data_IF_405514592031
#
_entry.id   IF_405514592031
#
_cell.length_a   1.000
_cell.length_b   1.000
_cell.length_c   1.000
_cell.angle_alpha   90.00
_cell.angle_beta   90.00
_cell.angle_gamma   90.00
#
_symmetry.space_group_name_H-M   'P 1'
#
loop_
_entity.id
_entity.type
_entity.pdbx_description
1 polymer ?
#
# COMPACT_ATOMS: atom_id res chain seq x y z
N UNK A 1 -0.81 -9.84 -3.32
CA UNK A 1 -1.63 -8.56 -3.12
C UNK A 1 -2.07 -8.31 -4.20
N UNK A 2 -1.62 -7.54 -5.37
CA UNK A 2 -2.13 -6.53 -5.85
C UNK A 2 -3.43 -7.22 -6.80
N UNK A 3 -3.49 -8.63 -7.73
CA UNK A 3 -4.90 -9.20 -7.37
C UNK A 3 -5.71 -9.70 -6.50
N UNK A 4 -5.46 -9.63 -5.54
CA UNK A 4 -6.72 -9.63 -3.82
C UNK A 4 -7.27 -8.13 -4.21
N UNK A 5 -6.26 -6.87 -4.13
CA UNK A 5 -6.85 -5.98 -4.45
C UNK A 5 -7.96 -5.38 -5.15
N UNK A 6 -7.78 -5.66 -6.28
CA UNK A 6 -8.79 -6.03 -7.36
C UNK A 6 -9.79 -6.72 -7.40
N UNK A 7 -10.04 -7.41 -6.82
CA UNK A 7 -11.35 -8.31 -6.45
C UNK A 7 -12.07 -7.79 -5.41
N UNK A 8 -11.25 -7.50 -4.33
CA UNK A 8 -12.31 -6.80 -3.27
C UNK A 8 -12.77 -4.94 -3.95
N UNK A 9 -12.13 -4.60 -4.70
CA UNK A 9 -12.37 -3.09 -5.12
C UNK A 9 -13.09 -3.18 -5.93
N UNK A 10 -14.32 -1.94 -6.07
CA UNK A 10 -14.69 -2.03 -7.07
C UNK A 10 -14.06 -0.79 -7.76
N UNK A 11 -14.16 -1.18 -9.70
CA UNK A 11 -13.22 -0.59 -10.20
C UNK A 11 -13.57 1.41 -10.56
N UNK A 12 -14.57 1.81 -9.92
CA UNK A 12 -14.83 3.56 -9.54
C UNK A 12 -13.91 3.94 -8.24
N UNK A 13 -13.35 3.36 -7.61
CA UNK A 13 -12.76 3.64 -6.09
C UNK A 13 -11.20 4.40 -6.66
N UNK A 14 -10.68 4.27 -7.69
CA UNK A 14 -9.41 4.62 -7.80
C UNK A 14 -8.30 3.99 -8.76
N UNK A 15 -7.44 4.40 -8.85
CA UNK A 15 -6.79 3.97 -9.82
C UNK A 15 -5.35 2.83 -9.12
N UNK A 16 -5.20 1.79 -9.47
CA UNK A 16 -4.40 0.67 -9.41
C UNK A 16 -2.98 0.14 -9.68
N UNK A 17 -2.11 0.30 -9.75
CA UNK A 17 -0.98 -0.36 -10.57
C UNK A 17 0.10 -0.77 -9.35
N UNK A 18 0.75 -1.64 -10.21
CA UNK A 18 2.32 -2.21 -9.49
C UNK A 18 3.33 -1.73 -10.37
N UNK A 19 4.09 -1.05 -8.87
CA UNK A 19 5.47 -0.20 -9.80
C UNK A 19 6.67 -0.61 -9.52
N UNK A 20 7.56 -0.56 -9.94
CA UNK A 20 8.94 -0.51 -9.37
C UNK A 20 9.03 -0.04 -7.79
N UNK A 21 10.01 -0.68 -7.00
CA UNK A 21 9.66 0.25 -5.69
C UNK A 21 11.63 -0.06 -5.43
N UNK A 22 11.78 0.29 -4.32
CA UNK A 22 13.09 -0.13 -3.63
C UNK A 22 12.67 -0.14 -2.44
N UNK A 23 12.63 -1.19 -1.66
CA UNK A 23 12.70 -1.10 0.01
C UNK A 23 14.05 -1.06 0.42
N UNK A 24 13.97 -0.76 1.78
CA UNK A 24 15.14 -0.38 2.54
C UNK A 24 15.33 -1.08 4.28
N UNK A 25 16.65 -2.43 3.50
CA UNK A 25 16.39 -3.05 5.08
C UNK A 25 17.69 -2.18 6.20
N UNK A 26 17.52 -2.62 6.83
CA UNK A 26 18.68 -2.03 8.13
C UNK A 26 18.35 -0.78 8.40
N UNK A 27 17.15 -0.24 9.15
CA UNK A 27 16.74 0.87 10.12
C UNK A 27 17.67 0.80 11.13
N UNK A 28 18.07 1.90 11.88
CA UNK A 28 18.91 1.83 13.61
C UNK A 28 20.34 1.83 13.19
N UNK A 29 21.03 0.60 13.63
CA UNK A 29 22.29 0.75 13.74
C UNK A 29 23.23 -0.34 12.89
N UNK A 30 22.22 -0.15 11.73
CA UNK A 30 22.60 -1.65 10.44
C UNK A 30 22.29 0.24 8.97
N UNK A 31 23.58 -0.42 8.35
CA UNK A 31 23.68 0.55 7.26
C UNK A 31 22.52 0.39 6.59
N UNK A 32 21.87 1.27 5.68
CA UNK A 32 20.86 1.43 4.80
C UNK A 32 20.90 0.30 3.82
N UNK A 33 20.44 -0.80 3.60
CA UNK A 33 20.79 -1.47 2.56
C UNK A 33 19.11 -1.27 1.50
N UNK A 34 19.54 -0.90 -0.30
CA UNK A 34 18.37 -0.91 -0.90
C UNK A 34 18.30 -2.23 -1.55
N UNK A 35 16.95 -2.67 -1.47
CA UNK A 35 16.77 -3.97 -2.02
C UNK A 35 15.67 -3.17 -3.58
N UNK A 36 15.48 -3.40 -4.43
CA UNK A 36 14.86 -3.84 -5.65
C UNK A 36 13.72 -4.63 -5.12
N UNK A 37 12.18 -4.15 -5.70
CA UNK A 37 10.99 -4.44 -5.49
C UNK A 37 10.00 -4.10 -6.31
N UNK A 38 9.08 -4.33 -6.14
CA UNK A 38 8.02 -3.80 -6.50
C UNK A 38 6.54 -3.15 -5.41
N UNK A 39 5.76 -2.70 -5.43
CA UNK A 39 5.04 -1.70 -4.93
C UNK A 39 3.29 -1.90 -5.28
N UNK A 40 2.40 -1.75 -4.55
CA UNK A 40 1.35 -1.02 -5.10
C UNK A 40 0.82 -0.18 -5.03
N UNK A 41 0.80 0.47 -5.94
CA UNK A 41 0.86 2.40 -5.76
C UNK A 41 -0.99 2.56 -6.39
N UNK A 42 -1.60 3.00 -5.35
CA UNK A 42 -3.20 3.37 -5.20
C UNK A 42 -3.09 4.92 -5.15
N UNK A 43 -4.00 5.17 -6.06
CA UNK A 43 -4.69 6.40 -6.29
C UNK A 43 -5.98 6.69 -5.85
N UNK A 44 -6.54 7.27 -5.25
CA UNK A 44 -7.85 7.29 -4.18
C UNK A 44 -8.10 8.41 -5.41
N UNK A 45 -9.93 8.37 -6.07
CA UNK A 45 -10.77 9.10 -6.87
C UNK A 45 -10.74 10.24 -6.42
N UNK A 46 -10.97 11.07 -5.35
CA UNK A 46 -10.62 12.05 -4.81
C UNK A 46 -9.59 12.84 -4.68
N UNK A 47 -8.21 11.96 -5.49
CA UNK A 47 -7.07 12.58 -5.41
C UNK A 47 -6.34 12.47 -4.15
N UNK A 48 -6.90 12.57 -2.92
CA UNK A 48 -6.90 12.59 -1.21
C UNK A 48 -5.52 11.57 -0.68
N UNK A 49 -4.15 11.04 -1.63
CA UNK A 49 -3.42 10.14 -1.12
C UNK A 49 -3.25 10.08 0.56
N UNK A 50 -3.06 11.08 1.17
CA UNK A 50 -2.65 11.15 2.05
C UNK A 50 -3.60 11.53 3.49
N UNK A 51 -4.90 11.59 2.97
CA UNK A 51 -6.25 11.44 3.65
C UNK A 51 -6.27 9.63 3.45
N UNK A 52 -6.40 9.55 2.86
CA UNK A 52 -6.23 7.49 2.32
C UNK A 52 -5.16 7.46 3.25
N UNK A 53 -3.90 7.33 3.18
CA UNK A 53 -3.03 6.90 4.01
C UNK A 53 -3.43 7.41 5.40
N UNK A 54 -3.91 8.27 5.73
CA UNK A 54 -4.60 8.54 7.63
C UNK A 54 -5.13 7.26 7.41
N UNK A 55 -6.37 6.96 6.86
CA UNK A 55 -7.53 6.32 7.15
C UNK A 55 -7.24 4.99 7.35
N UNK A 56 -5.68 4.51 6.49
CA UNK A 56 -5.23 3.28 6.61
C UNK A 56 -4.24 3.04 8.15
N UNK A 57 -4.07 3.95 8.74
CA UNK A 57 -3.29 3.92 9.78
C UNK A 57 -4.00 3.67 10.92
N UNK A 58 -5.47 4.74 10.52
CA UNK A 58 -5.87 4.98 12.35
C UNK A 58 -7.36 4.16 11.88
N UNK A 59 -7.38 2.86 10.90
CA UNK A 59 -8.09 1.49 10.53
C UNK A 59 -7.52 0.33 11.25
N UNK A 60 -8.27 -0.88 11.77
CA UNK A 60 -8.40 -1.86 12.34
C UNK A 60 -7.93 -2.84 10.82
N UNK A 61 -6.72 -3.75 11.24
CA UNK A 61 -5.81 -3.75 11.49
C UNK A 61 -5.19 -2.16 11.06
N UNK A 62 -3.86 -1.51 11.68
CA UNK A 62 -3.57 -0.20 11.10
C UNK A 62 -2.20 -0.82 9.88
N UNK A 63 -2.60 -0.31 8.73
CA UNK A 63 -1.54 -0.42 7.67
C UNK A 63 -0.98 1.03 7.33
N UNK A 64 0.55 0.55 7.81
CA UNK A 64 1.33 2.00 7.44
C UNK A 64 1.55 2.15 5.72
N UNK A 65 1.89 2.88 5.19
CA UNK A 65 1.79 3.14 3.75
C UNK A 65 3.10 4.15 3.58
N UNK A 66 3.34 4.38 2.70
CA UNK A 66 3.90 5.42 2.18
C UNK A 66 3.31 6.24 0.92
N UNK A 67 3.19 7.21 0.95
CA UNK A 67 2.85 8.45 0.20
C UNK A 67 4.28 9.08 -0.63
N UNK A 68 3.72 8.98 -2.05
CA UNK A 68 4.56 9.32 -2.97
C UNK A 68 3.85 9.92 -4.32
N UNK A 69 4.25 11.16 -4.71
CA UNK A 69 3.34 11.33 -6.38
C UNK A 69 1.73 11.25 -6.26
N UNK A 70 1.05 11.92 -5.18
CA UNK A 70 -0.16 11.68 -5.22
C UNK A 70 -0.57 10.01 -4.58
N UNK A 71 0.12 8.99 -4.50
CA UNK A 71 -0.11 7.78 -4.71
C UNK A 71 0.16 7.35 -2.95
N UNK A 72 -0.66 6.48 -2.63
CA UNK A 72 -0.76 5.77 -1.04
C UNK A 72 0.35 4.08 -2.32
N UNK A 73 1.59 3.93 -1.74
CA UNK A 73 2.35 3.13 -2.07
C UNK A 73 2.31 1.60 -0.95
N UNK A 74 2.24 0.55 -1.38
CA UNK A 74 2.58 -0.35 -0.20
C UNK A 74 3.73 -1.38 -1.22
N UNK A 75 4.83 -1.45 -0.22
CA UNK A 75 5.86 -2.44 -0.84
C UNK A 75 5.86 -3.92 -0.27
N UNK A 76 5.86 -4.86 -1.59
CA UNK A 76 5.51 -6.30 -0.96
C UNK A 76 6.30 -6.63 -0.38
N UNK A 77 7.30 -6.43 -0.10
CA UNK A 77 8.40 -6.89 0.85
C UNK A 77 8.28 -7.13 2.24
N UNK A 78 7.16 -5.78 2.33
CA UNK A 78 6.82 -5.88 4.14
C UNK A 78 5.68 -6.37 4.47
N UNK A 79 5.33 -7.31 3.47
CA UNK A 79 3.80 -7.82 3.51
C UNK A 79 4.19 -9.23 3.38
N UNK A 80 3.56 -9.74 4.41
CA UNK A 80 3.43 -11.73 4.34
C UNK A 80 2.57 -12.44 3.60
N UNK A 81 2.46 -13.35 3.10
CA UNK A 81 1.78 -13.81 2.08
C UNK A 81 0.42 -13.82 2.93
N UNK A 82 0.63 -14.41 4.27
CA UNK A 82 -0.65 -14.86 5.53
C UNK A 82 -1.72 -13.14 5.56
N UNK A 83 -1.00 -12.28 5.43
CA UNK A 83 -1.02 -10.60 5.67
C UNK A 83 -2.06 -10.22 4.05
N UNK A 84 -1.91 -10.88 2.96
CA UNK A 84 -2.59 -10.21 1.77
C UNK A 84 -4.15 -10.32 1.51
N UNK A 85 -4.91 -11.10 2.01
CA UNK A 85 -6.19 -11.05 2.28
C UNK A 85 -6.39 -10.15 3.20
N UNK A 86 -6.27 -9.88 4.05
CA UNK A 86 -6.80 -8.75 5.37
C UNK A 86 -5.97 -7.43 5.09
N UNK A 87 -4.55 -7.54 4.44
CA UNK A 87 -4.39 -6.26 4.09
C UNK A 87 -4.82 -5.59 2.51
N UNK A 88 -5.68 -6.66 1.64
CA UNK A 88 -6.72 -6.14 0.71
C UNK A 88 -8.05 -5.44 1.06
N UNK A 89 -8.92 -6.26 1.89
CA UNK A 89 -9.91 -5.86 2.82
C UNK A 89 -9.51 -4.74 3.06
N UNK A 90 -8.31 -4.28 3.81
CA UNK A 90 -8.64 -3.14 4.72
C UNK A 90 -8.31 -1.64 3.81
N UNK A 91 -7.41 -2.33 2.54
CA UNK A 91 -7.51 -0.85 1.40
C UNK A 91 -8.75 -1.08 0.80
N UNK A 92 -9.31 -2.32 0.66
CA UNK A 92 -10.56 -1.57 -0.13
C UNK A 92 -12.17 -0.91 0.98
N UNK A 93 -11.82 -1.23 2.16
CA UNK A 93 -12.98 -0.48 3.09
C UNK A 93 -11.96 1.14 3.35
N UNK A 94 -10.89 1.14 3.05
CA UNK A 94 -10.50 2.68 3.34
C UNK A 94 -10.70 3.20 1.88
N UNK A 95 -11.01 2.43 0.98
CA UNK A 95 -11.41 3.84 -0.73
C UNK A 95 -12.90 3.83 -0.83
N UNK A 96 -13.71 3.06 -0.08
CA UNK A 96 -15.02 3.42 -0.02
C UNK A 96 -15.26 4.36 0.98
#
# INVERSE_FOLDING_TARGET
LAAAVLAEIPAAAGHIAVVPSVARAGAGALPITNIPSRALAVRPRDGQAAAFARRLRLGEPPVLTRVQDDHVLLDVLAIRDSEVDETAAVLAAALA
#
